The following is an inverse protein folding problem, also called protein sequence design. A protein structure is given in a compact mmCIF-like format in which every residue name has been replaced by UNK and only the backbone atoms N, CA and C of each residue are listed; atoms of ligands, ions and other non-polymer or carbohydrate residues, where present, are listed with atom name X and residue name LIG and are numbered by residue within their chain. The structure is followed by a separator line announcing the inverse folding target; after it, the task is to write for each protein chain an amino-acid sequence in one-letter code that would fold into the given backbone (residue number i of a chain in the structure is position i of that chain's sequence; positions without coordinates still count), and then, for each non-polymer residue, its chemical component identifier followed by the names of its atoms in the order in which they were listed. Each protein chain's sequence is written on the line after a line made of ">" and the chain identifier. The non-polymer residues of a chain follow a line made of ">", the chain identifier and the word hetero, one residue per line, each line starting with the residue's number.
data_IF_087851105143
#
_entry.id   IF_087851105143
#
_cell.length_a   1.000
_cell.length_b   1.000
_cell.length_c   1.000
_cell.angle_alpha   90.00
_cell.angle_beta   90.00
_cell.angle_gamma   90.00
#
_symmetry.space_group_name_H-M   'P 1'
#
loop_
_entity.id
_entity.type
_entity.pdbx_description
1 polymer ?
#
# COMPACT_ATOMS: atom_id res chain seq x y z
N UNK A 1 19.01 44.34 1.95
CA UNK A 1 18.95 44.39 1.04
C UNK A 1 18.41 42.62 0.21
N UNK A 2 17.31 43.17 0.08
CA UNK A 2 16.35 41.19 0.11
C UNK A 2 16.72 41.05 -1.76
N UNK A 3 16.85 39.89 -1.97
CA UNK A 3 16.81 40.01 -3.86
C UNK A 3 15.55 39.27 -3.84
N UNK A 4 14.86 39.54 -4.69
CA UNK A 4 13.73 39.38 -5.54
C UNK A 4 13.83 39.14 -6.62
N UNK A 5 13.64 38.39 -7.35
CA UNK A 5 13.40 37.97 -9.01
C UNK A 5 13.62 36.32 -9.18
N UNK A 6 13.03 35.72 -8.57
CA UNK A 6 12.51 34.39 -9.39
C UNK A 6 11.48 34.02 -10.32
N UNK A 7 10.33 34.93 -10.44
CA UNK A 7 9.49 34.19 -10.85
C UNK A 7 8.68 35.08 -12.53
N UNK A 8 9.85 35.57 -12.80
CA UNK A 8 9.52 36.18 -14.41
C UNK A 8 9.64 35.34 -15.17
N UNK A 9 10.41 34.00 -15.14
CA UNK A 9 11.12 33.39 -16.31
C UNK A 9 9.90 32.72 -16.33
N UNK A 10 9.33 31.83 -15.57
CA UNK A 10 7.85 30.80 -15.39
C UNK A 10 6.64 31.27 -16.24
N UNK A 11 6.40 32.47 -15.90
CA UNK A 11 5.06 33.29 -16.39
C UNK A 11 4.99 33.57 -17.88
N UNK A 12 6.37 33.70 -18.52
CA UNK A 12 6.41 33.67 -19.62
C UNK A 12 6.17 32.44 -20.72
N UNK A 13 7.24 31.42 -19.84
CA UNK A 13 6.95 30.20 -20.49
C UNK A 13 5.57 29.50 -21.15
N UNK A 14 5.06 29.73 -19.71
CA UNK A 14 3.73 29.14 -19.96
C UNK A 14 2.67 30.03 -21.07
N UNK A 15 3.06 31.53 -20.76
CA UNK A 15 2.02 32.28 -21.90
C UNK A 15 2.80 32.15 -23.49
N UNK A 16 3.98 31.38 -23.71
CA UNK A 16 4.06 31.16 -24.96
C UNK A 16 3.60 29.45 -25.44
N UNK A 17 3.72 28.53 -24.28
CA UNK A 17 3.17 27.53 -24.47
C UNK A 17 1.69 27.40 -24.71
N UNK A 18 0.73 28.54 -23.91
CA UNK A 18 -0.43 28.74 -24.45
C UNK A 18 -1.17 29.34 -25.72
N UNK A 19 0.07 30.16 -25.96
CA UNK A 19 0.04 30.83 -27.71
C UNK A 19 0.15 29.56 -28.53
N UNK A 20 1.29 28.96 -28.17
CA UNK A 20 1.46 27.36 -29.29
C UNK A 20 0.48 26.80 -29.67
N UNK A 21 -0.01 26.38 -28.19
CA UNK A 21 -1.51 25.49 -28.52
C UNK A 21 -2.81 26.03 -28.91
N UNK A 22 -3.00 26.90 -29.10
CA UNK A 22 -3.96 28.35 -29.53
C UNK A 22 -3.79 28.03 -31.02
N UNK A 23 -2.70 28.21 -31.15
CA UNK A 23 -2.28 28.61 -33.16
C UNK A 23 -2.22 27.27 -33.78
N UNK A 24 -2.23 25.91 -32.91
CA UNK A 24 -2.59 24.93 -33.41
C UNK A 24 -3.55 24.14 -33.52
N UNK A 25 -4.78 24.77 -33.27
CA UNK A 25 -6.23 24.79 -33.22
C UNK A 25 -6.38 23.60 -32.39
N UNK A 26 -5.99 22.96 -30.98
CA UNK A 26 -6.07 22.09 -30.23
C UNK A 26 -7.29 22.85 -29.13
N UNK A 27 -8.47 22.49 -30.10
CA UNK A 27 -9.75 22.43 -29.50
C UNK A 27 -10.02 21.80 -28.34
N UNK A 28 -10.03 22.43 -27.11
CA UNK A 28 -10.51 21.98 -25.97
C UNK A 28 -10.37 20.64 -25.86
N UNK A 29 -9.34 19.87 -24.69
CA UNK A 29 -10.10 18.52 -24.17
C UNK A 29 -9.36 19.16 -22.81
N UNK A 30 -10.01 19.28 -21.55
CA UNK A 30 -9.83 19.62 -20.37
C UNK A 30 -9.29 18.20 -19.90
N UNK A 31 -9.62 17.17 -20.08
CA UNK A 31 -8.66 15.73 -19.76
C UNK A 31 -6.91 15.97 -19.53
N UNK A 32 -6.39 16.34 -21.27
CA UNK A 32 -5.01 17.02 -20.71
C UNK A 32 -4.26 17.80 -19.75
N UNK A 33 -4.67 18.81 -19.63
CA UNK A 33 -4.16 19.66 -18.44
C UNK A 33 -3.91 18.85 -17.30
N UNK A 34 -4.93 17.71 -16.75
CA UNK A 34 -4.52 16.70 -15.54
C UNK A 34 -3.58 15.87 -15.33
N UNK A 35 -2.87 15.46 -17.11
CA UNK A 35 -1.62 14.72 -17.36
C UNK A 35 -0.41 15.61 -17.05
N UNK A 36 -0.51 16.76 -17.51
CA UNK A 36 0.61 17.68 -17.45
C UNK A 36 1.13 17.73 -15.51
N UNK A 37 -0.60 18.09 -14.68
CA UNK A 37 0.13 18.11 -13.67
C UNK A 37 0.60 16.81 -12.79
N UNK A 38 -0.07 15.47 -13.42
CA UNK A 38 0.50 14.72 -13.22
C UNK A 38 2.12 14.29 -13.77
N UNK A 39 1.97 14.36 -14.56
CA UNK A 39 3.53 14.45 -15.28
C UNK A 39 4.53 15.45 -14.74
N UNK A 40 4.21 16.51 -14.04
CA UNK A 40 4.81 17.74 -13.55
C UNK A 40 5.05 16.64 -11.90
N UNK A 41 4.40 16.34 -10.99
CA UNK A 41 4.52 15.46 -10.05
C UNK A 41 5.18 14.42 -10.39
N UNK A 42 5.88 14.43 -11.24
CA UNK A 42 6.74 12.35 -11.37
C UNK A 42 8.01 12.94 -11.73
N UNK A 43 8.09 14.42 -11.95
CA UNK A 43 9.32 14.78 -12.41
C UNK A 43 10.32 15.48 -11.17
N UNK A 44 9.97 15.16 -9.85
CA UNK A 44 10.55 15.74 -8.48
C UNK A 44 11.12 14.81 -8.01
N UNK A 45 11.43 13.49 -9.01
CA UNK A 45 12.55 12.77 -8.37
C UNK A 45 13.85 12.52 -9.31
N UNK A 46 14.51 13.42 -8.59
CA UNK A 46 15.98 13.42 -8.77
C UNK A 46 16.62 11.98 -8.71
N UNK A 47 16.46 11.50 -10.02
CA UNK A 47 17.44 10.07 -9.88
C UNK A 47 18.47 10.29 -10.86
N UNK A 48 19.64 10.19 -9.80
CA UNK A 48 21.25 9.76 -10.54
C UNK A 48 21.43 8.32 -10.74
N UNK A 49 20.85 8.05 -12.18
CA UNK A 49 21.70 7.07 -12.69
C UNK A 49 22.04 5.53 -12.25
N UNK A 50 21.52 4.69 -13.16
CA UNK A 50 22.05 3.49 -13.51
C UNK A 50 21.86 2.08 -13.00
N UNK A 51 20.98 1.80 -13.02
CA UNK A 51 20.91 0.16 -13.69
C UNK A 51 19.09 -0.52 -14.09
N UNK A 52 19.29 -0.67 -15.23
CA UNK A 52 17.85 -1.07 -15.61
C UNK A 52 17.08 -2.53 -14.79
N UNK A 53 16.93 -2.94 -13.89
CA UNK A 53 16.23 -3.51 -13.29
C UNK A 53 14.75 -2.88 -13.18
N UNK A 54 13.75 -3.32 -13.76
CA UNK A 54 12.14 -2.47 -13.90
C UNK A 54 12.21 -2.31 -12.14
N UNK A 55 12.10 -0.81 -12.20
CA UNK A 55 11.30 -0.30 -11.13
C UNK A 55 9.71 -0.95 -11.55
N UNK A 56 9.41 -2.08 -10.56
CA UNK A 56 7.88 -2.04 -10.31
C UNK A 56 8.07 -1.31 -8.31
N UNK A 57 8.19 0.10 -9.13
CA UNK A 57 7.78 1.03 -7.96
C UNK A 57 6.66 -0.02 -7.10
N UNK A 58 7.61 -0.20 -5.77
CA UNK A 58 7.19 0.34 -4.68
C UNK A 58 6.51 1.51 -4.61
N UNK A 59 5.49 2.46 -5.38
CA UNK A 59 4.28 2.91 -4.75
C UNK A 59 4.32 2.69 -3.37
N UNK A 60 5.60 3.03 -2.43
CA UNK A 60 4.83 3.37 -1.26
C UNK A 60 3.59 4.32 -1.38
N UNK A 61 2.36 3.35 -0.82
CA UNK A 61 1.77 4.66 -0.18
C UNK A 61 2.29 5.59 0.43
N UNK A 62 2.12 6.75 0.31
CA UNK A 62 3.06 8.23 0.87
C UNK A 62 1.93 8.47 2.24
N UNK A 63 2.63 7.46 3.22
CA UNK A 63 1.82 7.27 4.65
C UNK A 63 2.89 7.47 5.35
N UNK A 64 2.91 8.14 6.22
CA UNK A 64 3.84 8.82 7.45
C UNK A 64 4.25 7.12 7.99
N UNK A 65 5.42 7.03 8.73
CA UNK A 65 6.12 6.05 9.81
C UNK A 65 5.04 6.14 10.39
N UNK A 66 4.49 6.75 10.82
CA UNK A 66 3.52 7.27 12.52
C UNK A 66 1.96 6.75 12.11
N UNK A 67 1.91 6.81 10.75
CA UNK A 67 0.45 6.25 10.33
C UNK A 67 0.66 5.15 9.26
N UNK A 68 1.18 4.15 9.50
CA UNK A 68 1.84 2.93 9.26
C UNK A 68 1.61 1.81 10.81
N UNK A 69 2.41 2.81 12.18
CA UNK A 69 2.05 2.40 13.29
C UNK A 69 1.10 1.94 13.31
N UNK A 70 0.48 3.21 13.24
CA UNK A 70 -1.14 3.44 14.16
C UNK A 70 -2.14 2.16 13.62
N UNK A 71 -1.95 2.44 11.92
CA UNK A 71 -2.60 1.06 11.25
C UNK A 71 -2.68 0.05 12.05
N UNK A 72 -1.56 -0.34 11.55
CA UNK A 72 -0.93 -1.62 12.28
C UNK A 72 -1.94 -1.56 13.75
N UNK A 73 -1.75 -1.04 14.98
CA UNK A 73 -2.43 -0.78 15.79
C UNK A 73 -3.66 -1.08 16.34
N UNK A 74 -4.52 -0.07 14.95
CA UNK A 74 -5.68 -0.12 14.99
C UNK A 74 -6.06 -1.53 14.63
N UNK A 75 -5.76 -2.04 13.25
CA UNK A 75 -5.92 -3.47 12.77
C UNK A 75 -6.04 -4.11 14.09
N UNK A 76 -4.36 -4.63 15.00
CA UNK A 76 -4.72 -5.28 15.94
C UNK A 76 -5.62 -5.01 17.26
N UNK A 77 -5.76 -3.99 17.65
CA UNK A 77 -6.95 -4.13 18.55
C UNK A 77 -8.32 -4.66 18.02
N UNK A 78 -8.92 -4.05 16.91
CA UNK A 78 -9.64 -5.43 15.87
C UNK A 78 -9.82 -6.96 16.04
N UNK A 79 -8.59 -7.43 15.85
CA UNK A 79 -8.89 -8.70 16.00
C UNK A 79 -8.66 -9.29 17.54
N UNK A 80 -8.08 -8.20 18.35
CA UNK A 80 -8.44 -8.61 20.04
C UNK A 80 -9.80 -8.42 20.52
N UNK A 81 -10.54 -7.46 20.33
CA UNK A 81 -12.11 -7.29 20.24
C UNK A 81 -12.85 -8.38 19.88
N UNK A 82 -12.34 -8.99 18.32
CA UNK A 82 -13.29 -9.92 18.22
C UNK A 82 -13.42 -11.41 19.18
N UNK A 83 -14.42 -12.31 18.75
CA UNK A 83 -15.22 -12.98 19.80
C UNK A 83 -14.27 -14.41 19.47
N UNK A 84 -14.08 -15.40 20.47
CA UNK A 84 -12.75 -16.61 19.73
C UNK A 84 -12.92 -17.16 18.28
N UNK A 85 -14.33 -17.27 17.51
CA UNK A 85 -14.82 -17.68 16.49
C UNK A 85 -13.90 -17.56 15.40
N UNK A 86 -14.57 -16.11 15.29
CA UNK A 86 -13.96 -15.23 13.73
C UNK A 86 -12.51 -14.27 14.21
N UNK A 87 -11.73 -14.39 15.92
CA UNK A 87 -10.87 -13.69 15.83
C UNK A 87 -9.75 -14.37 15.23
N UNK A 88 -9.76 -15.96 15.29
CA UNK A 88 -8.73 -16.58 14.73
C UNK A 88 -8.52 -16.39 13.33
N UNK A 89 -9.54 -16.58 12.57
CA UNK A 89 -9.55 -16.30 11.39
C UNK A 89 -9.32 -14.91 10.74
N UNK A 90 -9.77 -14.16 11.61
CA UNK A 90 -9.34 -12.52 11.30
C UNK A 90 -8.01 -12.40 11.88
N UNK A 91 -7.24 -12.86 12.52
CA UNK A 91 -6.18 -12.18 13.34
C UNK A 91 -4.88 -13.19 12.24
N UNK A 92 -5.46 -14.22 11.14
CA UNK A 92 -4.54 -14.68 9.84
C UNK A 92 -4.23 -13.28 9.22
N UNK A 93 -4.40 -12.32 9.32
CA UNK A 93 -4.52 -11.23 8.35
C UNK A 93 -3.15 -10.06 8.60
N UNK A 94 -2.67 -10.25 9.93
CA UNK A 94 -1.66 -9.60 11.31
C UNK A 94 -0.19 -10.04 11.04
N UNK A 95 -0.11 -10.95 10.25
CA UNK A 95 1.44 -11.82 9.96
C UNK A 95 1.49 -10.74 9.08
N UNK A 96 0.73 -11.06 7.64
CA UNK A 96 1.51 -10.94 5.86
C UNK A 96 1.51 -9.00 6.04
N UNK A 97 -0.07 -8.62 6.93
CA UNK A 97 0.13 -7.07 7.00
C UNK A 97 1.47 -6.22 7.73
N UNK A 98 1.61 -7.15 8.81
CA UNK A 98 3.40 -6.94 9.60
C UNK A 98 4.24 -6.81 8.83
N UNK A 99 4.67 -8.03 8.00
CA UNK A 99 5.48 -7.96 7.08
C UNK A 99 5.62 -7.21 5.91
N UNK A 100 4.73 -6.87 5.45
CA UNK A 100 4.76 -5.75 4.11
C UNK A 100 5.02 -4.14 4.94
N UNK A 101 4.43 -3.69 5.69
CA UNK A 101 4.62 -2.83 6.46
C UNK A 101 6.05 -2.85 6.90
N UNK A 102 6.76 -3.68 7.66
CA UNK A 102 7.96 -3.56 7.66
C UNK A 102 8.97 -3.48 6.81
N UNK A 103 8.89 -4.65 5.90
CA UNK A 103 9.72 -4.41 4.41
C UNK A 103 9.11 -2.83 3.75
N UNK A 104 7.93 -2.27 3.59
CA UNK A 104 7.86 -1.14 3.22
C UNK A 104 8.71 0.11 3.84
N UNK A 105 8.48 0.17 5.18
CA UNK A 105 9.51 1.29 6.09
C UNK A 105 11.13 0.78 5.94
N UNK A 106 11.52 -0.44 5.85
CA UNK A 106 13.15 -0.90 5.45
C UNK A 106 13.40 -0.06 3.65
N UNK A 107 12.59 -0.11 2.96
CA UNK A 107 12.33 -0.10 1.94
C UNK A 107 12.52 1.39 1.44
N UNK A 108 11.92 2.64 2.50
CA UNK A 108 11.91 4.15 2.85
C UNK A 108 13.00 4.15 4.01
N UNK A 109 13.92 3.75 3.93
CA UNK A 109 15.35 4.18 4.96
C UNK A 109 14.78 4.75 6.23
N UNK A 110 13.67 4.58 6.76
CA UNK A 110 12.69 4.52 8.04
C UNK A 110 13.37 3.15 9.05
N UNK A 111 14.33 2.95 9.22
CA UNK A 111 14.73 1.85 10.30
C UNK A 111 14.11 1.82 11.00
N UNK A 112 14.60 3.02 11.81
CA UNK A 112 14.04 3.06 13.63
C UNK A 112 12.74 2.66 13.61
N UNK A 113 11.53 3.65 12.78
CA UNK A 113 10.20 2.57 13.22
C UNK A 113 10.14 1.33 12.66
N UNK A 114 10.47 1.29 11.43
CA UNK A 114 10.85 -0.77 10.89
C UNK A 114 10.97 -1.47 12.49
N UNK A 115 12.46 -1.23 13.45
CA UNK A 115 12.96 -2.07 14.57
C UNK A 115 11.88 -1.32 15.49
N UNK A 116 11.50 -0.52 15.80
CA UNK A 116 9.90 -0.24 16.77
C UNK A 116 8.95 -1.17 16.72
N UNK A 117 8.14 -1.18 15.35
CA UNK A 117 7.53 -1.87 15.11
C UNK A 117 7.38 -3.28 14.90
N UNK A 118 8.28 -3.96 14.95
CA UNK A 118 9.04 -5.26 15.42
C UNK A 118 9.25 -5.98 16.37
N UNK A 119 9.68 -4.68 17.39
CA UNK A 119 10.01 -5.30 18.72
C UNK A 119 8.64 -5.28 19.47
N UNK A 120 7.51 -4.03 19.03
CA UNK A 120 6.67 -3.90 20.03
C UNK A 120 5.21 -5.09 19.47
N UNK A 121 5.43 -5.28 18.19
CA UNK A 121 4.22 -6.38 17.88
C UNK A 121 4.91 -7.79 17.21
N UNK A 122 6.22 -8.53 17.06
CA UNK A 122 6.82 -9.51 16.85
C UNK A 122 5.90 -10.74 17.72
N UNK A 123 5.49 -10.21 18.86
CA UNK A 123 5.32 -11.62 19.29
C UNK A 123 3.74 -11.60 19.61
N UNK A 124 2.86 -10.70 18.89
CA UNK A 124 1.41 -10.83 18.26
C UNK A 124 1.17 -11.11 17.21
N UNK A 125 2.07 -11.48 16.33
CA UNK A 125 1.96 -12.55 14.64
C UNK A 125 2.94 -13.42 15.24
N UNK A 126 3.44 -14.07 16.00
CA UNK A 126 4.35 -14.89 16.00
C UNK A 126 3.83 -16.24 15.66
N UNK A 127 2.16 -16.39 16.45
CA UNK A 127 1.51 -17.82 15.76
C UNK A 127 1.49 -17.76 14.54
N UNK A 128 2.61 -19.59 14.21
CA UNK A 128 2.64 -20.35 13.46
C UNK A 128 3.52 -19.38 12.21
N UNK A 129 4.37 -18.80 12.53
CA UNK A 129 5.11 -17.85 11.61
C UNK A 129 6.75 -17.14 12.34
N UNK A 130 7.10 -18.04 13.93
CA UNK A 130 8.06 -17.88 14.36
C UNK A 130 9.68 -18.35 13.03
N UNK A 131 9.87 -19.18 12.19
CA UNK A 131 10.60 -19.56 11.46
C UNK A 131 10.71 -17.94 10.55
N UNK A 132 9.70 -17.28 9.87
CA UNK A 132 9.66 -16.56 9.37
C UNK A 132 10.23 -14.87 10.07
N UNK A 133 9.63 -14.85 11.54
CA UNK A 133 9.85 -13.82 12.17
C UNK A 133 11.50 -14.14 12.46
N UNK A 134 12.42 -15.02 12.71
CA UNK A 134 13.74 -14.92 13.05
C UNK A 134 14.56 -14.85 11.82
N UNK A 135 14.03 -14.97 10.53
CA UNK A 135 14.87 -14.72 9.16
C UNK A 135 14.04 -12.84 8.97
N UNK A 136 13.27 -12.74 9.48
CA UNK A 136 12.74 -10.91 9.53
C UNK A 136 13.25 -10.11 10.12
N UNK A 137 14.00 -10.94 11.07
CA UNK A 137 14.68 -10.04 12.32
C UNK A 137 16.14 -9.81 11.90
N UNK A 138 16.77 -10.90 11.12
CA UNK A 138 18.19 -10.33 10.32
C UNK A 138 17.77 -9.41 9.44
N UNK A 139 16.88 -9.12 8.87
CA UNK A 139 16.57 -8.04 7.72
C UNK A 139 16.51 -6.23 8.44
N UNK A 140 17.73 -5.85 9.07
CA UNK A 140 18.04 -5.05 9.47
C UNK A 140 18.58 -3.57 8.81
N UNK A 141 18.48 -3.81 7.47
CA UNK A 141 18.95 -2.88 7.01
C UNK A 141 18.43 -2.80 5.08
N UNK A 142 18.19 -1.72 4.41
CA UNK A 142 17.89 -1.86 3.13
C UNK A 142 18.92 -2.87 1.85
N UNK A 143 19.54 -2.68 2.44
CA UNK A 143 20.74 -3.41 1.93
C UNK A 143 20.90 -4.99 1.74
N UNK A 144 20.01 -5.43 2.40
CA UNK A 144 20.09 -7.40 3.05
C UNK A 144 18.14 -7.10 2.21
N UNK A 145 17.89 -6.17 2.10
CA UNK A 145 16.31 -6.75 1.86
C UNK A 145 16.57 -7.75 -0.22
N UNK A 146 17.44 -7.23 -0.71
CA UNK A 146 17.67 -7.47 -2.29
C UNK A 146 17.83 -9.03 -2.37
N UNK A 147 18.86 -9.13 -1.17
CA UNK A 147 19.32 -10.74 -1.39
C UNK A 147 18.51 -11.86 -0.54
N UNK A 148 17.38 -11.21 0.39
CA UNK A 148 16.75 -12.32 0.91
C UNK A 148 15.62 -13.06 0.08
N UNK A 149 15.92 -14.29 0.36
CA UNK A 149 14.78 -15.26 -0.10
C UNK A 149 13.11 -15.11 0.06
N UNK A 150 13.17 -14.58 1.40
CA UNK A 150 12.27 -14.35 1.88
C UNK A 150 11.02 -13.21 2.18
N UNK A 151 11.55 -12.07 1.74
CA UNK A 151 11.22 -10.69 0.86
C UNK A 151 11.23 -10.99 -0.46
N UNK A 152 11.59 -11.99 -1.33
CA UNK A 152 11.69 -12.32 -3.07
C UNK A 152 9.98 -13.10 -2.93
N UNK A 153 9.95 -13.75 -1.77
CA UNK A 153 8.99 -14.63 -1.79
C UNK A 153 7.69 -14.29 -1.52
N UNK A 154 7.44 -13.19 -0.60
CA UNK A 154 6.83 -12.32 0.13
C UNK A 154 6.18 -11.28 -1.34
N UNK A 155 7.17 -10.75 -1.97
CA UNK A 155 7.04 -9.95 -3.35
C UNK A 155 6.37 -10.74 -4.52
N UNK A 156 6.72 -11.89 -4.64
CA UNK A 156 6.77 -12.67 -6.06
C UNK A 156 4.86 -13.47 -5.27
N UNK A 157 4.56 -13.52 -4.59
CA UNK A 157 3.37 -14.72 -4.02
C UNK A 157 2.51 -13.76 -2.98
N UNK A 158 1.30 -13.50 -3.53
CA UNK A 158 0.08 -13.12 -2.59
C UNK A 158 0.00 -13.51 -1.40
N UNK A 159 -0.49 -13.63 -0.18
CA UNK A 159 -0.66 -14.04 1.03
C UNK A 159 -2.01 -14.73 0.51
N UNK A 160 -2.21 -15.88 1.00
CA UNK A 160 -4.03 -16.40 1.02
C UNK A 160 -4.80 -16.65 2.14
N UNK A 161 -5.33 -16.29 2.36
CA UNK A 161 -6.15 -16.40 3.70
C UNK A 161 -7.93 -17.16 3.41
N UNK A 162 -7.79 -17.73 4.74
CA UNK A 162 -8.97 -18.94 4.78
C UNK A 162 -9.53 -18.44 5.72
N UNK A 163 -10.92 -17.69 5.14
CA UNK A 163 -11.65 -17.13 6.62
C UNK A 163 -13.30 -17.59 6.00
N UNK A 164 -14.15 -17.82 7.16
CA UNK A 164 -15.65 -17.69 7.31
C UNK A 164 -16.49 -16.58 6.52
N UNK A 165 -17.80 -16.62 5.63
CA UNK A 165 -17.76 -15.26 5.00
C UNK A 165 -18.42 -14.47 6.26
N UNK A 166 -18.44 -14.41 7.66
CA UNK A 166 -18.55 -13.64 8.09
C UNK A 166 -17.76 -12.82 9.12
N UNK A 167 -16.26 -13.50 8.73
CA UNK A 167 -15.20 -13.19 9.17
C UNK A 167 -14.53 -11.91 7.99
N UNK A 168 -14.82 -12.65 6.87
CA UNK A 168 -14.82 -11.67 5.59
C UNK A 168 -15.46 -10.05 5.92
N UNK A 169 -16.73 -10.46 5.84
CA UNK A 169 -17.75 -9.07 6.43
C UNK A 169 -17.21 -8.14 7.51
N UNK A 170 -16.82 -9.08 8.39
CA UNK A 170 -16.45 -8.01 9.76
C UNK A 170 -14.89 -7.54 9.21
N UNK A 171 -14.25 -8.05 8.72
CA UNK A 171 -12.69 -7.47 8.09
C UNK A 171 -13.12 -6.15 7.16
N UNK A 172 -13.94 -6.51 6.54
CA UNK A 172 -14.10 -5.51 5.10
C UNK A 172 -15.11 -4.13 5.89
N UNK A 173 -15.96 -4.13 6.61
CA UNK A 173 -16.29 -3.10 7.24
C UNK A 173 -15.57 -2.82 8.61
N UNK A 174 -14.10 -3.08 9.12
CA UNK A 174 -13.54 -2.33 9.56
C UNK A 174 -12.58 -1.74 8.46
N UNK A 175 -11.84 -2.37 7.84
CA UNK A 175 -11.32 -1.56 6.41
C UNK A 175 -12.01 -0.01 6.14
N UNK A 176 -13.67 -0.19 5.76
CA UNK A 176 -14.26 1.10 5.71
C UNK A 176 -14.23 2.02 6.45
N UNK A 177 -14.57 1.75 7.64
CA UNK A 177 -14.61 2.56 8.80
C UNK A 177 -13.11 2.77 9.38
N UNK A 178 -12.08 2.42 9.41
CA UNK A 178 -10.76 3.03 9.74
C UNK A 178 -9.95 4.13 9.49
N UNK A 179 -10.46 4.40 7.99
CA UNK A 179 -9.82 5.56 7.46
C UNK A 179 -8.34 5.10 7.10
N UNK A 180 -7.96 3.81 7.28
CA UNK A 180 -6.57 4.12 7.05
C UNK A 180 -6.26 3.51 5.52
N UNK A 181 -5.64 4.21 4.60
CA UNK A 181 -5.60 3.67 3.39
C UNK A 181 -4.31 3.06 2.76
N UNK A 182 -3.46 3.33 3.82
CA UNK A 182 -2.42 2.22 3.58
C UNK A 182 -2.81 1.18 3.97
N UNK A 183 -3.34 0.58 5.02
CA UNK A 183 -3.95 -0.89 5.44
C UNK A 183 -4.46 -1.27 4.64
N UNK A 184 -5.48 -0.68 3.69
CA UNK A 184 -6.59 -1.10 2.73
C UNK A 184 -5.88 -1.58 1.35
N UNK A 185 -4.92 -0.54 0.88
CA UNK A 185 -4.10 -0.99 -0.26
C UNK A 185 -3.41 -2.05 -0.24
N UNK A 186 -2.93 -1.86 0.98
CA UNK A 186 -2.05 -3.21 1.12
C UNK A 186 -2.76 -4.78 1.50
N UNK A 187 -3.56 -4.73 1.48
CA UNK A 187 -4.51 -5.58 1.67
C UNK A 187 -4.72 -5.74 0.49
N UNK A 188 -5.67 -4.82 -0.42
CA UNK A 188 -5.76 -5.27 -1.75
C UNK A 188 -4.70 -5.89 -2.67
N UNK A 189 -3.41 -5.74 -2.32
CA UNK A 189 -2.25 -5.50 -3.26
C UNK A 189 -2.06 -6.97 -3.12
N UNK A 190 -1.67 -7.38 -1.92
CA UNK A 190 -0.68 -8.43 -0.86
C UNK A 190 -1.94 -9.87 -0.67
N UNK A 191 -2.99 -9.59 -0.33
CA UNK A 191 -3.58 -10.32 -0.06
C UNK A 191 -4.66 -11.14 -0.81
N UNK A 192 -4.93 -12.22 -0.53
CA UNK A 192 -5.94 -12.96 -1.39
C UNK A 192 -6.98 -13.59 -0.58
N UNK A 193 -8.33 -13.44 -0.11
CA UNK A 193 -8.94 -13.88 0.51
C UNK A 193 -10.07 -15.01 -0.01
N UNK A 194 -9.78 -16.12 0.45
CA UNK A 194 -10.47 -17.25 0.01
C UNK A 194 -11.39 -17.98 1.12
N UNK A 195 -12.55 -17.92 0.91
CA UNK A 195 -14.22 -18.18 1.53
C UNK A 195 -15.09 -16.97 1.81
N UNK A 196 -16.54 -17.17 1.62
CA UNK A 196 -17.16 -17.92 1.38
C UNK A 196 -18.10 -17.54 0.38
N UNK A 197 -18.13 -17.58 -0.11
CA UNK A 197 -19.07 -18.20 -1.89
C UNK A 197 -18.52 -18.82 -2.57
N UNK A 198 -18.26 -20.55 -2.71
CA UNK A 198 -18.27 -21.21 -3.49
C UNK A 198 -19.40 -20.81 -4.06
N UNK A 199 -20.14 -19.84 -5.00
CA UNK A 199 -20.56 -20.05 -6.17
C UNK A 199 -20.09 -19.87 -7.41
N UNK A 200 -20.11 -21.42 -8.48
CA UNK A 200 -19.53 -21.92 -9.39
C UNK A 200 -19.68 -20.79 -10.66
N UNK A 201 -19.64 -19.61 -10.51
CA UNK A 201 -19.68 -18.56 -11.60
C UNK A 201 -18.42 -17.82 -11.24
N UNK A 202 -17.04 -17.60 -11.18
CA UNK A 202 -16.22 -16.53 -11.47
C UNK A 202 -14.66 -16.44 -11.35
N UNK A 203 -13.66 -16.93 -12.09
CA UNK A 203 -12.54 -17.48 -12.33
C UNK A 203 -11.67 -15.75 -12.29
N UNK A 204 -12.29 -15.18 -11.11
CA UNK A 204 -11.60 -13.95 -11.11
C UNK A 204 -11.77 -13.75 -9.21
N UNK A 205 -10.10 -13.37 -9.20
CA UNK A 205 -10.00 -12.85 -7.70
C UNK A 205 -10.70 -11.57 -7.56
N UNK A 206 -11.49 -11.40 -6.13
CA UNK A 206 -12.26 -10.30 -6.01
C UNK A 206 -11.70 -9.02 -6.31
N UNK A 207 -12.17 -8.06 -7.67
CA UNK A 207 -11.98 -7.07 -7.57
C UNK A 207 -12.89 -5.91 -6.84
N UNK A 208 -12.36 -4.88 -6.31
CA UNK A 208 -13.54 -4.23 -5.45
C UNK A 208 -14.00 -3.49 -6.25
N UNK A 209 -13.86 -3.27 -7.16
CA UNK A 209 -15.07 -2.65 -8.30
C UNK A 209 -16.34 -3.58 -7.97
N UNK A 210 -16.13 -5.01 -7.97
CA UNK A 210 -17.81 -5.94 -7.94
C UNK A 210 -18.42 -5.89 -6.61
N UNK A 211 -17.64 -5.08 -5.57
CA UNK A 211 -18.26 -4.78 -3.75
C UNK A 211 -18.21 -3.75 -4.23
N UNK A 212 -18.14 -2.31 -4.47
CA UNK A 212 -18.60 -0.93 -4.45
C UNK A 212 -20.18 -0.74 -5.45
N UNK A 213 -19.90 -1.84 -6.15
CA UNK A 213 -21.66 -1.96 -6.96
C UNK A 213 -22.72 -2.52 -6.43
N UNK A 214 -22.40 -3.17 -5.00
CA UNK A 214 -24.05 -3.61 -4.56
C UNK A 214 -23.83 -3.29 -3.47
N UNK A 215 -25.43 -2.19 -3.79
CA UNK A 215 -26.13 -1.47 -2.39
C UNK A 215 -26.00 -1.97 -0.79
N UNK A 216 -26.24 -1.44 -0.03
CA UNK A 216 -25.98 -1.59 1.57
C UNK A 216 -26.89 -2.52 2.10
N UNK A 217 -27.90 -2.97 1.39
CA UNK A 217 -29.03 -3.89 1.62
C UNK A 217 -29.04 -5.57 0.71
N UNK A 218 -28.12 -5.97 0.35
CA UNK A 218 -28.04 -7.28 -0.70
C UNK A 218 -26.70 -8.12 -0.43
N UNK A 219 -26.73 -8.42 0.96
CA UNK A 219 -26.05 -9.79 1.11
C UNK A 219 -26.91 -10.50 1.85
#
# INVERSE_FOLDING_TARGET
>A
MSVHTGHRGEDRLMEDIQGALQNKNYAGDAQNTHTLRELLMLSSVDMETSNGTSITALCTIDSSPAETLRSFERLLSFTREKDHTHKAEVSQILFPVFVHFYLDLLSSSQTDTALTLFSRHKDSVRSGHGSELKELSELTSPHHLHASPLVNKFRKQKFSLRMSSAAFHLLMQFLQVCETPVLFNTVERYLTIEGACTNKTSKHPLSFTHIQSMGPLQW
#
